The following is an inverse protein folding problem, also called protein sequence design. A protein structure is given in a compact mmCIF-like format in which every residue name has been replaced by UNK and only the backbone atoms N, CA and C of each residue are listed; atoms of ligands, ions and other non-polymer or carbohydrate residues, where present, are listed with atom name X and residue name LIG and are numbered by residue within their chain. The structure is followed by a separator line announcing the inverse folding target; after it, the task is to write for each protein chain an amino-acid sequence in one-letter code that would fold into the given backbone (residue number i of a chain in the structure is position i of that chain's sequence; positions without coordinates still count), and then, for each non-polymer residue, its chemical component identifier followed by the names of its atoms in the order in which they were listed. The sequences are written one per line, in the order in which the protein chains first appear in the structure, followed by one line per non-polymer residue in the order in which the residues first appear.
data_IF_451897426938
#
_entry.id   IF_451897426938
#
_cell.length_a   1.000
_cell.length_b   1.000
_cell.length_c   1.000
_cell.angle_alpha   90.00
_cell.angle_beta   90.00
_cell.angle_gamma   90.00
#
_symmetry.space_group_name_H-M   'P 1'
#
loop_
_entity.id
_entity.type
_entity.pdbx_description
1 polymer ?
#
# COMPACT_ATOMS: atom_id res chain seq x y z
N UNK A 1 -18.18 -4.22 -28.32
CA UNK A 1 -17.34 -3.08 -28.23
C UNK A 1 -17.36 -2.85 -26.65
N UNK A 2 -16.40 -2.71 -26.01
CA UNK A 2 -15.49 -2.89 -25.78
C UNK A 2 -14.85 -3.99 -25.10
N UNK A 3 -14.18 -5.24 -25.25
CA UNK A 3 -13.51 -5.83 -24.59
C UNK A 3 -12.16 -5.26 -23.71
N UNK A 4 -12.06 -4.98 -22.71
CA UNK A 4 -11.17 -4.41 -22.08
C UNK A 4 -10.11 -5.61 -21.75
N UNK A 5 -9.20 -6.07 -21.79
CA UNK A 5 -8.19 -6.86 -21.34
C UNK A 5 -8.01 -5.91 -19.88
N UNK A 6 -8.10 -6.59 -18.60
CA UNK A 6 -7.57 -6.36 -17.34
C UNK A 6 -7.55 -7.17 -16.55
N UNK A 7 -6.73 -7.79 -16.01
CA UNK A 7 -5.31 -7.19 -15.57
C UNK A 7 -3.75 -7.85 -16.15
N UNK A 8 -3.12 -6.75 -16.59
CA UNK A 8 -1.96 -7.05 -16.87
C UNK A 8 -0.66 -8.01 -16.07
N UNK A 9 -1.15 -7.93 -14.57
CA UNK A 9 -0.32 -8.34 -13.56
C UNK A 9 -0.62 -10.00 -13.05
N UNK A 10 -1.54 -10.37 -12.85
CA UNK A 10 -2.11 -11.47 -12.55
C UNK A 10 -1.67 -12.37 -13.57
N UNK A 11 -1.44 -12.45 -14.44
CA UNK A 11 -1.52 -13.76 -15.43
C UNK A 11 0.37 -13.36 -16.28
N UNK A 12 1.63 -12.32 -14.93
CA UNK A 12 2.78 -12.45 -15.01
C UNK A 12 3.70 -13.41 -14.34
N UNK A 13 4.16 -13.80 -14.75
CA UNK A 13 5.05 -15.12 -14.29
C UNK A 13 6.37 -14.78 -14.64
N UNK A 14 7.11 -14.13 -13.54
CA UNK A 14 8.41 -13.98 -13.81
C UNK A 14 9.32 -15.13 -14.12
N UNK A 15 9.09 -16.55 -13.39
CA UNK A 15 10.03 -17.10 -14.03
C UNK A 15 9.71 -17.84 -14.47
N UNK A 16 8.80 -17.71 -15.56
CA UNK A 16 8.50 -17.92 -17.18
C UNK A 16 8.99 -17.09 -18.73
N UNK A 17 9.68 -16.19 -17.75
CA UNK A 17 10.48 -15.14 -18.47
C UNK A 17 12.05 -15.96 -18.60
N UNK A 18 12.46 -16.48 -19.88
CA UNK A 18 13.66 -17.03 -20.10
C UNK A 18 15.17 -16.11 -19.63
N UNK A 19 14.88 -14.50 -20.21
CA UNK A 19 15.76 -13.38 -20.17
C UNK A 19 16.14 -13.40 -18.50
N UNK A 20 15.14 -13.89 -17.52
CA UNK A 20 15.43 -13.34 -16.29
C UNK A 20 15.78 -14.67 -15.06
N UNK A 21 15.83 -15.75 -15.74
CA UNK A 21 16.07 -16.93 -15.12
C UNK A 21 17.54 -16.91 -14.79
N UNK A 22 18.06 -17.31 -13.63
CA UNK A 22 19.58 -17.22 -13.38
C UNK A 22 20.01 -15.59 -13.28
N UNK A 23 19.33 -14.70 -13.02
CA UNK A 23 19.67 -13.62 -13.20
C UNK A 23 19.23 -12.41 -11.44
N UNK A 24 20.14 -12.21 -10.94
CA UNK A 24 19.97 -10.96 -9.75
C UNK A 24 18.65 -10.21 -10.31
N UNK A 25 17.54 -9.90 -10.06
CA UNK A 25 16.79 -8.65 -10.46
C UNK A 25 16.07 -8.02 -8.82
N UNK A 26 15.71 -6.84 -8.98
CA UNK A 26 15.17 -5.88 -8.01
C UNK A 26 13.98 -5.91 -8.42
N UNK A 27 12.82 -5.75 -7.92
CA UNK A 27 11.74 -5.37 -9.03
C UNK A 27 11.60 -3.93 -7.81
N UNK A 28 10.82 -2.92 -8.63
CA UNK A 28 10.73 -1.58 -8.40
C UNK A 28 9.08 -0.94 -9.46
N UNK A 29 8.21 -0.56 -8.34
CA UNK A 29 7.08 0.02 -8.74
C UNK A 29 6.24 0.97 -8.33
N UNK A 30 5.82 2.09 -9.16
CA UNK A 30 5.58 3.02 -8.52
C UNK A 30 4.27 2.95 -9.02
N UNK A 31 3.07 4.04 -8.55
CA UNK A 31 1.51 3.94 -9.11
C UNK A 31 1.19 2.67 -9.17
N UNK A 32 1.26 1.34 -8.65
CA UNK A 32 0.21 0.05 -8.81
C UNK A 32 -0.85 0.12 -8.06
N UNK A 33 -1.95 0.61 -8.79
CA UNK A 33 -3.37 0.98 -8.31
C UNK A 33 -4.19 -0.26 -8.40
N UNK A 34 -5.02 -0.25 -7.00
CA UNK A 34 -6.17 -1.24 -6.26
C UNK A 34 -5.38 -2.78 -6.65
N UNK A 35 -6.05 -3.40 -6.84
CA UNK A 35 -5.13 -4.77 -6.69
C UNK A 35 -3.65 -5.24 -6.98
N UNK A 36 -3.00 -4.16 -7.98
CA UNK A 36 -1.93 -4.18 -8.80
C UNK A 36 -0.48 -4.81 -7.51
N UNK A 37 -0.80 -3.89 -6.63
CA UNK A 37 0.58 -4.18 -5.85
C UNK A 37 0.17 -5.13 -4.89
N UNK A 38 -0.95 -5.96 -4.31
CA UNK A 38 -1.18 -6.99 -3.68
C UNK A 38 -0.45 -8.57 -4.98
N UNK A 39 -0.92 -8.02 -6.45
CA UNK A 39 -0.91 -8.62 -7.05
C UNK A 39 0.99 -9.19 -7.71
N UNK A 40 1.40 -7.85 -7.74
CA UNK A 40 2.85 -7.68 -7.61
C UNK A 40 3.42 -8.42 -6.93
N UNK A 41 3.37 -7.94 -5.44
CA UNK A 41 3.96 -8.90 -4.13
C UNK A 41 3.97 -10.45 -4.28
N UNK A 42 2.67 -10.87 -5.05
CA UNK A 42 2.46 -12.48 -5.11
C UNK A 42 3.25 -13.04 -6.45
N UNK A 43 3.57 -12.42 -7.23
CA UNK A 43 3.53 -12.37 -8.53
C UNK A 43 5.79 -12.56 -8.17
N UNK A 44 6.00 -11.52 -7.18
CA UNK A 44 7.29 -11.53 -6.95
C UNK A 44 7.57 -12.74 -6.11
N UNK A 45 6.84 -13.33 -5.49
CA UNK A 45 7.08 -13.99 -4.21
C UNK A 45 6.30 -15.50 -4.57
N UNK A 46 7.35 -16.32 -5.12
CA UNK A 46 6.49 -17.40 -5.75
C UNK A 46 6.08 -18.63 -4.33
N UNK A 47 4.90 -18.97 -4.57
CA UNK A 47 4.15 -19.82 -3.67
C UNK A 47 4.84 -21.01 -3.64
N UNK A 48 5.57 -21.61 -2.16
CA UNK A 48 6.16 -22.62 -1.90
C UNK A 48 5.70 -23.71 -1.79
N UNK A 49 3.97 -24.06 -2.08
CA UNK A 49 3.25 -25.11 -2.48
C UNK A 49 3.20 -25.53 -3.95
N UNK A 50 4.23 -24.83 -4.58
CA UNK A 50 4.12 -25.29 -6.23
C UNK A 50 5.55 -25.78 -5.95
N UNK A 51 6.44 -26.07 -5.23
CA UNK A 51 7.84 -26.19 -5.04
C UNK A 51 8.61 -27.69 -5.66
N UNK A 52 7.27 -28.27 -5.41
CA UNK A 52 7.71 -29.65 -6.00
C UNK A 52 8.02 -30.11 -7.49
N UNK A 53 7.52 -29.22 -8.42
CA UNK A 53 8.06 -29.21 -9.86
C UNK A 53 9.06 -28.25 -9.94
N UNK A 54 9.68 -27.54 -9.48
CA UNK A 54 10.46 -26.22 -9.96
C UNK A 54 11.72 -25.95 -9.17
N UNK A 55 12.61 -26.49 -9.12
CA UNK A 55 14.05 -26.01 -8.31
C UNK A 55 14.49 -24.78 -9.14
N UNK A 56 13.49 -23.90 -8.88
CA UNK A 56 13.99 -22.09 -9.40
C UNK A 56 14.14 -21.72 -8.37
N UNK A 57 15.46 -21.54 -8.28
CA UNK A 57 16.08 -20.16 -7.38
C UNK A 57 15.23 -18.57 -7.92
N UNK A 58 14.04 -18.30 -6.62
CA UNK A 58 13.92 -17.11 -7.48
C UNK A 58 14.96 -16.01 -7.31
N UNK A 59 15.09 -15.17 -7.91
CA UNK A 59 16.29 -14.35 -8.20
C UNK A 59 16.40 -13.09 -7.81
N UNK A 60 15.14 -12.81 -7.11
CA UNK A 60 14.59 -11.75 -6.32
C UNK A 60 15.55 -11.15 -5.42
N UNK A 61 16.68 -10.33 -5.23
CA UNK A 61 17.10 -9.86 -4.53
C UNK A 61 15.96 -8.98 -3.28
N UNK A 62 15.32 -7.94 -3.57
CA UNK A 62 14.89 -7.81 -2.99
C UNK A 62 13.63 -6.45 -3.91
N UNK A 63 12.47 -5.66 -2.86
CA UNK A 63 11.81 -4.90 -3.67
C UNK A 63 11.21 -3.74 -3.11
N UNK A 64 11.31 -2.71 -4.06
CA UNK A 64 10.51 -1.60 -3.09
C UNK A 64 9.47 -0.88 -4.37
N UNK A 65 8.31 -0.93 -3.34
CA UNK A 65 7.22 -0.60 -4.10
C UNK A 65 6.48 0.62 -3.14
N UNK A 66 5.81 1.84 -4.40
CA UNK A 66 5.43 3.06 -3.71
C UNK A 66 3.68 2.52 -3.45
N UNK A 67 3.12 2.70 -2.41
CA UNK A 67 1.93 2.35 -2.43
C UNK A 67 0.92 3.79 -1.97
N UNK A 68 0.10 3.94 -2.90
CA UNK A 68 -0.80 4.87 -2.91
C UNK A 68 -2.44 5.03 -3.29
N UNK A 69 -2.55 4.07 -3.72
CA UNK A 69 -3.52 3.87 -4.26
C UNK A 69 -5.03 2.97 -3.54
N UNK A 70 -5.17 3.03 -2.25
CA UNK A 70 -5.31 2.41 -1.26
C UNK A 70 -7.09 2.52 -1.57
N UNK A 71 -7.79 3.02 -2.01
CA UNK A 71 -8.85 3.00 -2.23
C UNK A 71 -9.83 2.13 -2.94
N UNK A 72 -8.58 2.23 -3.92
CA UNK A 72 -8.71 0.48 -5.09
C UNK A 72 -8.68 -0.55 -4.63
N UNK A 73 -8.01 -0.62 -3.48
CA UNK A 73 -7.72 -2.04 -3.16
C UNK A 73 -9.19 -2.80 -2.83
N UNK A 74 -9.09 -4.24 -3.29
CA UNK A 74 -9.96 -5.65 -3.42
C UNK A 74 -9.93 -6.10 -2.50
N UNK A 75 -11.23 -6.81 -1.62
CA UNK A 75 -10.86 -7.87 -0.73
C UNK A 75 -9.77 -9.04 -0.99
N UNK A 76 -10.89 -9.20 -2.44
CA UNK A 76 -10.47 -10.46 -3.61
C UNK A 76 -8.90 -10.59 -3.29
N UNK A 77 -7.96 -9.81 -3.84
CA UNK A 77 -6.63 -9.79 -4.07
C UNK A 77 -5.99 -9.52 -2.98
N UNK A 78 -6.32 -8.59 -1.77
CA UNK A 78 -5.21 -8.22 -0.64
C UNK A 78 -5.01 -9.38 -0.26
N UNK A 79 -3.58 -9.12 -0.11
CA UNK A 79 -2.48 -10.62 0.54
C UNK A 79 -2.54 -11.24 1.61
N UNK A 80 -2.98 -10.47 2.47
CA UNK A 80 -2.81 -10.58 4.23
C UNK A 80 -4.04 -10.71 4.88
N UNK A 81 -5.12 -11.36 4.31
CA UNK A 81 -6.36 -11.69 4.86
C UNK A 81 -6.35 -12.01 6.31
N UNK A 82 -5.22 -12.63 6.23
CA UNK A 82 -5.06 -13.61 7.81
C UNK A 82 -4.85 -12.21 8.91
N UNK A 83 -3.46 -11.33 8.90
CA UNK A 83 -3.89 -10.41 9.56
C UNK A 83 -4.98 -9.49 9.76
N UNK A 84 -5.88 -9.19 8.93
CA UNK A 84 -6.51 -8.41 8.76
C UNK A 84 -8.38 -9.27 9.44
N UNK A 85 -8.15 -10.65 9.83
CA UNK A 85 -9.18 -11.55 10.13
C UNK A 85 -8.53 -11.55 11.99
N UNK A 86 -7.01 -11.32 12.22
CA UNK A 86 -6.61 -11.40 13.78
C UNK A 86 -7.08 -9.77 13.99
N UNK A 87 -7.14 -8.70 13.23
CA UNK A 87 -7.73 -7.13 13.87
C UNK A 87 -9.30 -7.39 13.81
N UNK A 88 -10.19 -8.61 14.20
CA UNK A 88 -11.60 -8.41 13.75
C UNK A 88 -11.94 -7.89 12.04
N UNK A 89 -11.21 -7.61 11.09
CA UNK A 89 -11.24 -6.90 9.75
C UNK A 89 -11.77 -7.88 9.02
N UNK A 90 -13.39 -8.35 8.73
CA UNK A 90 -14.00 -9.00 7.82
C UNK A 90 -13.67 -8.06 6.49
N UNK A 91 -14.78 -8.98 5.33
CA UNK A 91 -14.98 -8.19 3.61
C UNK A 91 -15.46 -6.84 3.75
N UNK A 92 -16.39 -6.32 4.68
CA UNK A 92 -17.15 -5.62 4.72
C UNK A 92 -16.83 -4.13 5.96
N UNK A 93 -15.37 -4.43 7.19
CA UNK A 93 -14.85 -3.58 7.68
C UNK A 93 -13.90 -3.05 6.22
N UNK A 94 -13.29 -4.26 5.53
CA UNK A 94 -12.04 -4.18 4.46
C UNK A 94 -12.69 -2.87 3.70
N UNK A 95 -13.87 -3.07 3.26
CA UNK A 95 -14.49 -1.69 2.60
C UNK A 95 -14.36 -0.41 3.05
N UNK A 96 -15.11 -0.74 4.33
CA UNK A 96 -15.33 0.78 4.81
C UNK A 96 -13.62 1.25 4.88
N UNK A 97 -13.20 0.50 5.04
CA UNK A 97 -11.07 1.20 5.45
C UNK A 97 -10.56 1.71 4.21
N UNK A 98 -11.01 1.29 3.06
CA UNK A 98 -10.48 1.23 1.65
C UNK A 98 -11.02 2.58 1.19
N UNK A 99 -12.54 2.50 1.64
CA UNK A 99 -13.43 3.79 1.23
C UNK A 99 -12.54 5.22 2.31
N UNK A 100 -12.39 4.84 3.57
CA UNK A 100 -11.71 6.10 4.60
C UNK A 100 -10.49 6.39 4.15
N UNK A 101 -9.89 5.51 3.67
CA UNK A 101 -8.11 5.89 2.82
C UNK A 101 -8.22 7.22 1.63
N UNK A 102 -9.72 7.34 1.46
CA UNK A 102 -9.56 8.54 0.37
C UNK A 102 -9.59 9.86 0.99
N UNK A 103 -10.08 9.66 2.42
CA UNK A 103 -9.86 11.53 3.27
C UNK A 103 -8.72 11.41 3.70
N UNK A 104 -7.75 10.76 3.50
CA UNK A 104 -6.06 11.44 3.89
C UNK A 104 -5.54 12.25 3.07
N UNK A 105 -6.14 12.56 1.71
CA UNK A 105 -5.51 13.36 0.90
C UNK A 105 -7.05 14.32 0.61
N UNK A 106 -8.11 14.16 0.56
CA UNK A 106 -9.16 15.06 0.71
C UNK A 106 -9.01 16.45 1.29
N UNK A 107 -7.71 17.02 1.95
CA UNK A 107 -7.78 17.92 2.70
C UNK A 107 -7.31 19.15 1.54
N UNK A 108 -6.84 18.77 0.26
CA UNK A 108 -5.31 19.52 -0.13
C UNK A 108 -6.43 21.00 -0.88
N UNK A 109 -7.68 21.04 -0.60
CA UNK A 109 -9.18 22.38 -1.49
C UNK A 109 -8.57 23.18 -0.20
N UNK A 110 -8.30 22.97 0.84
CA UNK A 110 -8.55 24.28 1.96
C UNK A 110 -7.33 23.95 2.83
N UNK A 111 -6.38 25.30 3.22
CA UNK A 111 -5.32 25.45 3.28
C UNK A 111 -4.37 24.90 3.98
N UNK A 112 -2.95 25.26 3.49
CA UNK A 112 -1.95 24.38 3.93
C UNK A 112 -1.88 24.28 5.60
N UNK A 113 -1.58 22.91 5.81
CA UNK A 113 -1.56 22.49 7.18
C UNK A 113 -0.35 21.44 7.26
N UNK A 114 0.94 22.06 6.96
CA UNK A 114 2.01 21.22 6.78
C UNK A 114 3.15 22.09 8.01
N UNK A 115 2.67 22.49 8.96
CA UNK A 115 3.21 22.98 10.40
C UNK A 115 2.00 23.40 11.56
N UNK A 116 2.11 21.88 12.30
CA UNK A 116 1.43 21.93 13.49
C UNK A 116 1.70 20.81 14.35
N UNK A 117 3.20 21.22 14.49
CA UNK A 117 3.99 20.96 15.51
C UNK A 117 5.02 22.37 16.40
N UNK A 118 3.81 23.17 16.67
CA UNK A 118 4.10 24.56 17.47
C UNK A 118 3.58 25.43 17.00
N UNK A 119 2.17 26.01 18.00
CA UNK A 119 1.72 27.04 17.94
C UNK A 119 1.34 27.40 19.24
N UNK A 120 1.52 28.23 19.57
CA UNK A 120 1.35 29.00 21.43
C UNK A 120 -0.56 29.64 20.99
N UNK A 121 -0.84 29.47 21.90
CA UNK A 121 -2.22 30.56 21.88
C UNK A 121 -2.20 32.05 21.42
N UNK A 122 -3.36 31.74 20.31
CA UNK A 122 -3.96 33.26 20.12
C UNK A 122 -4.94 33.26 19.44
N UNK A 123 -6.67 33.20 20.77
CA UNK A 123 -7.74 33.55 19.95
C UNK A 123 -8.00 34.48 18.96
N UNK A 124 -9.37 33.89 17.92
CA UNK A 124 -9.95 34.80 17.11
C UNK A 124 -9.92 34.46 15.49
N UNK A 125 -11.46 33.36 15.68
CA UNK A 125 -12.04 33.29 14.52
C UNK A 125 -12.92 31.94 15.21
N UNK A 126 -14.03 32.14 15.44
CA UNK A 126 -15.43 31.06 16.03
C UNK A 126 -16.02 30.62 15.08
N UNK A 127 -16.19 30.72 13.70
CA UNK A 127 -16.75 29.75 12.90
C UNK A 127 -15.88 29.37 11.76
N UNK A 128 -14.41 29.20 11.84
CA UNK A 128 -14.03 28.38 10.72
C UNK A 128 -12.92 27.03 11.56
N UNK A 129 -12.98 26.92 13.15
CA UNK A 129 -12.58 26.02 13.82
C UNK A 129 -13.43 24.53 13.73
N UNK A 130 -14.07 24.47 13.96
CA UNK A 130 -15.20 23.01 13.72
C UNK A 130 -15.41 22.47 12.45
N UNK A 131 -15.70 23.39 11.44
CA UNK A 131 -14.71 22.03 10.19
C UNK A 131 -13.62 21.97 9.77
N UNK A 132 -12.65 22.71 10.51
CA UNK A 132 -10.88 22.61 10.21
C UNK A 132 -10.73 21.48 10.97
N UNK A 133 -11.50 21.09 12.06
CA UNK A 133 -11.31 19.70 13.07
C UNK A 133 -11.97 18.92 12.71
N UNK A 134 -12.78 18.62 12.10
CA UNK A 134 -13.29 17.70 11.25
C UNK A 134 -12.65 17.37 10.27
N UNK A 135 -12.26 17.87 9.49
CA UNK A 135 -10.94 17.29 8.35
C UNK A 135 -9.72 17.23 8.63
N UNK A 136 -9.34 17.82 9.77
CA UNK A 136 -8.28 16.78 10.64
C UNK A 136 -8.18 15.69 11.19
N UNK A 137 -9.78 15.17 11.73
CA UNK A 137 -10.12 14.07 11.67
C UNK A 137 -10.11 13.17 11.18
N UNK A 138 -10.28 13.44 9.54
CA UNK A 138 -10.54 12.48 8.26
C UNK A 138 -9.45 12.44 8.07
N UNK A 139 -8.58 13.09 7.84
CA UNK A 139 -7.47 13.41 7.54
C UNK A 139 -6.41 12.24 8.07
N UNK A 140 -6.63 12.51 9.41
CA UNK A 140 -6.07 11.33 10.56
C UNK A 140 -6.23 9.84 10.15
N UNK A 141 -8.03 9.73 10.02
CA UNK A 141 -8.64 8.39 10.18
C UNK A 141 -8.18 7.99 8.73
N UNK A 142 -8.14 8.74 7.80
CA UNK A 142 -7.61 8.08 6.44
C UNK A 142 -6.26 7.59 6.34
N UNK A 143 -4.89 7.96 7.02
CA UNK A 143 -4.04 7.89 6.90
C UNK A 143 -3.84 6.76 8.03
N UNK A 144 -4.45 6.57 9.14
CA UNK A 144 -4.09 5.02 10.05
C UNK A 144 -5.22 4.26 8.98
N UNK A 145 -6.17 4.34 8.18
CA UNK A 145 -6.88 3.01 7.00
C UNK A 145 -5.87 2.75 6.41
N UNK A 146 -4.99 3.87 5.67
CA UNK A 146 -4.16 3.44 4.97
C UNK A 146 -2.72 2.34 5.53
N UNK A 147 -2.32 2.71 6.77
CA UNK A 147 -1.39 2.15 7.39
C UNK A 147 -1.64 0.70 7.91
N UNK A 148 -2.99 0.64 8.22
CA UNK A 148 -3.25 -1.14 8.69
C UNK A 148 -2.94 -1.70 7.04
N UNK A 149 -3.43 -1.68 6.00
CA UNK A 149 -3.45 -1.71 4.78
C UNK A 149 -1.44 -2.35 4.47
N UNK A 150 -1.14 -1.18 4.36
CA UNK A 150 0.49 -1.34 4.18
C UNK A 150 1.06 -1.97 5.11
N UNK A 151 0.68 -2.22 6.61
CA UNK A 151 1.24 -2.90 7.50
C UNK A 151 1.33 -4.46 6.93
N UNK A 152 -0.51 -4.78 6.93
CA UNK A 152 -0.91 -6.03 6.56
C UNK A 152 0.19 -6.27 5.41
N UNK A 153 0.42 -5.93 4.07
CA UNK A 153 1.36 -5.86 3.12
C UNK A 153 2.90 -6.32 3.65
N UNK A 154 3.23 -5.36 4.48
CA UNK A 154 4.55 -5.48 5.30
C UNK A 154 5.10 -6.79 6.33
N UNK A 155 3.69 -7.22 7.24
CA UNK A 155 3.67 -8.37 7.52
C UNK A 155 3.56 -9.87 6.71
N UNK A 156 3.25 -9.66 5.70
CA UNK A 156 3.28 -10.61 4.42
C UNK A 156 4.24 -11.23 4.37
N UNK A 157 5.21 -10.56 3.90
CA UNK A 157 6.32 -10.22 3.84
C UNK A 157 7.24 -10.39 4.48
N UNK A 158 7.18 -10.31 5.91
CA UNK A 158 7.84 -10.96 7.12
C UNK A 158 7.65 -12.30 7.12
N UNK A 159 6.42 -12.77 7.10
CA UNK A 159 6.02 -14.00 7.00
C UNK A 159 6.75 -15.29 5.86
N UNK A 160 7.34 -14.39 4.67
CA UNK A 160 7.61 -15.31 3.71
C UNK A 160 9.62 -14.74 3.86
N UNK A 161 10.32 -14.57 4.75
CA UNK A 161 11.40 -14.51 5.58
C UNK A 161 11.72 -12.98 4.53
N UNK A 162 11.29 -12.33 4.47
CA UNK A 162 12.19 -11.25 4.23
C UNK A 162 11.95 -9.97 5.10
N UNK A 163 13.41 -9.43 5.12
CA UNK A 163 13.50 -8.38 6.10
C UNK A 163 12.72 -7.38 5.33
N UNK A 164 11.68 -6.30 6.21
CA UNK A 164 10.61 -5.06 5.22
C UNK A 164 11.08 -4.13 6.35
N UNK A 165 10.13 -3.41 5.66
CA UNK A 165 10.54 -1.82 6.25
C UNK A 165 9.36 -1.25 5.55
N UNK A 166 8.57 -0.26 6.13
CA UNK A 166 7.86 0.85 5.35
C UNK A 166 8.42 2.26 5.75
N UNK A 167 8.91 2.92 4.60
CA UNK A 167 9.72 4.32 5.02
C UNK A 167 8.98 5.14 3.99
N UNK A 168 9.34 7.09 4.02
CA UNK A 168 8.34 7.85 3.62
C UNK A 168 10.33 8.04 2.73
N UNK A 169 9.70 8.46 1.42
CA UNK A 169 11.12 8.52 -0.15
C UNK A 169 10.44 9.99 0.11
N UNK A 170 9.91 11.12 0.38
CA UNK A 170 9.78 12.31 0.35
C UNK A 170 8.79 13.02 1.68
N UNK A 171 9.27 14.19 1.94
CA UNK A 171 8.38 14.88 3.05
C UNK A 171 6.73 14.76 2.28
N UNK A 172 5.84 14.74 3.70
CA UNK A 172 4.18 14.78 2.99
C UNK A 172 3.81 15.95 2.76
N UNK A 173 5.26 17.33 2.72
CA UNK A 173 4.84 18.63 1.93
C UNK A 173 5.15 18.88 0.57
N UNK A 174 5.52 17.29 0.07
CA UNK A 174 5.98 17.12 -1.61
C UNK A 174 4.92 16.27 -2.11
N UNK A 175 4.61 15.03 -1.13
CA UNK A 175 3.27 14.40 -1.83
C UNK A 175 3.10 13.68 -0.16
N UNK A 176 1.53 13.63 -0.21
CA UNK A 176 0.89 13.04 0.63
C UNK A 176 0.93 11.67 1.11
N UNK A 177 0.99 11.08 -0.56
CA UNK A 177 0.92 9.71 -0.72
C UNK A 177 2.97 9.35 -1.17
N UNK A 178 3.49 9.04 0.05
CA UNK A 178 5.01 9.39 0.40
C UNK A 178 5.50 8.13 0.83
N UNK A 179 4.62 6.68 0.82
CA UNK A 179 4.78 5.60 1.15
C UNK A 179 5.80 4.51 0.79
N UNK A 180 6.70 3.82 0.91
CA UNK A 180 7.26 3.13 0.11
C UNK A 180 7.85 1.76 0.51
N UNK A 181 7.47 0.84 0.45
CA UNK A 181 7.48 -0.76 1.08
C UNK A 181 8.89 -1.47 0.49
N UNK A 182 9.33 -1.60 1.36
CA UNK A 182 10.74 -2.14 0.90
C UNK A 182 11.11 -3.73 1.55
N UNK A 183 11.87 -4.71 0.79
CA UNK A 183 11.98 -5.53 1.02
C UNK A 183 13.11 -6.29 0.70
N UNK A 184 14.13 -7.19 1.50
CA UNK A 184 14.85 -8.11 0.99
C UNK A 184 15.23 -8.99 1.56
N UNK A 185 16.18 -10.28 1.40
CA UNK A 185 16.57 -11.53 1.63
C UNK A 185 17.80 -11.33 2.58
#
# INVERSE_FOLDING_TARGET
MKQWWSVMVEDLNLNAVKSLQELPYIAIGKHLCGPATDLTLRCCLVDEKNVEQCGSNCHLKGLAIATCCHHLCQWKHYINKKYLTSLGIGKEEFHAITWFTSWAVDADHGSDLSDVMDFKLHPESIEKEECAEDAIGRAKLGFMCKQIIDTGRLMWLKEHGLETQLVKYVPSSVSPENHLLIASF
#
